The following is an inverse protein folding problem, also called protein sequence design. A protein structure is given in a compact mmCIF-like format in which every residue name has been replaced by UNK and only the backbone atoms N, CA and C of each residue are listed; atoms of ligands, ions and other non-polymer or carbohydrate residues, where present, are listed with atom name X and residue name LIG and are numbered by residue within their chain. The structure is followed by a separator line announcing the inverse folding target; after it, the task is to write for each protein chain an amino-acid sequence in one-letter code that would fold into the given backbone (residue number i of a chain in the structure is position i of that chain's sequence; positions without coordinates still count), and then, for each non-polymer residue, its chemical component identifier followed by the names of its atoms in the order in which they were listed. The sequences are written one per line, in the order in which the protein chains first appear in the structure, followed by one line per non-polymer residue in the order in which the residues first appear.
data_IF_226243279412
#
_entry.id   IF_226243279412
#
_cell.length_a   1.000
_cell.length_b   1.000
_cell.length_c   1.000
_cell.angle_alpha   90.00
_cell.angle_beta   90.00
_cell.angle_gamma   90.00
#
_symmetry.space_group_name_H-M   'P 1'
#
loop_
_entity.id
_entity.type
_entity.pdbx_description
1 polymer ?
#
# COMPACT_ATOMS: atom_id res chain seq x y z
N UNK A 1 -60.97 -5.91 -27.77
CA UNK A 1 -59.88 -6.69 -26.83
C UNK A 1 -58.46 -6.64 -27.28
N UNK A 2 -57.61 -5.57 -26.85
CA UNK A 2 -56.65 -5.00 -27.41
C UNK A 2 -55.32 -5.18 -25.95
N UNK A 3 -54.75 -6.32 -26.35
CA UNK A 3 -53.75 -6.94 -24.93
C UNK A 3 -52.47 -5.53 -24.59
N UNK A 4 -52.33 -5.03 -24.13
CA UNK A 4 -51.20 -3.64 -24.07
C UNK A 4 -49.83 -4.11 -22.97
N UNK A 5 -48.85 -4.98 -23.60
CA UNK A 5 -47.92 -5.69 -23.22
C UNK A 5 -46.60 -4.23 -22.86
N UNK A 6 -46.87 -4.60 -21.53
CA UNK A 6 -45.87 -3.86 -20.65
C UNK A 6 -44.42 -4.12 -20.63
N UNK A 7 -43.59 -3.79 -21.19
CA UNK A 7 -41.80 -4.41 -21.19
C UNK A 7 -41.12 -3.35 -20.38
N UNK A 8 -41.14 -4.02 -19.32
CA UNK A 8 -40.12 -3.38 -17.87
C UNK A 8 -38.75 -3.85 -18.07
N UNK A 9 -38.37 -2.47 -18.17
CA UNK A 9 -36.95 -2.29 -18.87
C UNK A 9 -36.32 -2.32 -17.63
N UNK A 10 -35.56 -3.37 -16.69
CA UNK A 10 -34.57 -3.74 -15.64
C UNK A 10 -33.38 -2.92 -16.22
N UNK A 11 -33.18 -1.70 -15.85
CA UNK A 11 -31.86 -1.01 -15.94
C UNK A 11 -30.95 -1.83 -14.36
N UNK A 12 -29.92 -2.76 -14.82
CA UNK A 12 -29.26 -3.36 -14.04
C UNK A 12 -28.29 -2.43 -13.63
N UNK A 13 -28.32 -1.63 -12.89
CA UNK A 13 -26.98 -1.14 -12.06
C UNK A 13 -25.69 -1.72 -11.85
N UNK A 14 -24.60 -1.71 -12.89
CA UNK A 14 -23.43 -2.14 -12.79
C UNK A 14 -23.13 -0.81 -11.79
N UNK A 15 -22.85 -1.62 -10.49
CA UNK A 15 -21.99 -0.76 -9.28
C UNK A 15 -20.42 -1.26 -9.50
N UNK A 16 -20.05 -0.43 -10.16
CA UNK A 16 -18.34 -0.69 -9.93
C UNK A 16 -17.68 -0.79 -9.02
N UNK A 17 -17.93 -1.67 -8.44
CA UNK A 17 -16.90 -2.74 -7.33
C UNK A 17 -15.80 -1.91 -7.24
N UNK A 18 -15.43 -0.49 -7.02
CA UNK A 18 -13.09 -0.19 -6.62
C UNK A 18 -13.11 -1.15 -5.89
N UNK A 19 -11.81 -1.89 -6.41
CA UNK A 19 -10.91 -3.31 -5.58
C UNK A 19 -10.49 -2.55 -3.94
N UNK A 20 -10.82 -3.32 -3.07
CA UNK A 20 -10.94 -3.64 -1.81
C UNK A 20 -9.32 -2.38 -1.23
N UNK A 21 -8.85 -1.59 -1.66
CA UNK A 21 -8.17 -0.60 -0.51
C UNK A 21 -7.61 -1.52 0.61
N UNK A 22 -6.51 -1.39 1.23
CA UNK A 22 -5.98 -1.95 2.11
C UNK A 22 -5.67 -2.99 2.85
N UNK A 23 -5.71 -3.73 3.63
CA UNK A 23 -5.04 -5.25 4.17
C UNK A 23 -6.53 -6.02 4.56
N UNK A 24 -6.72 -6.94 4.86
CA UNK A 24 -7.74 -7.68 5.56
C UNK A 24 -7.48 -7.84 7.10
N UNK A 25 -8.41 -7.07 8.02
CA UNK A 25 -8.44 -6.77 8.77
C UNK A 25 -8.25 -8.11 10.00
N UNK A 26 -8.01 -8.32 10.83
CA UNK A 26 -8.00 -9.72 12.06
C UNK A 26 -9.60 -9.19 12.34
N UNK A 27 -10.08 -10.31 12.95
CA UNK A 27 -11.50 -10.53 13.45
C UNK A 27 -11.58 -9.13 14.18
N UNK A 28 -10.68 -9.13 15.38
CA UNK A 28 -10.92 -8.16 16.55
C UNK A 28 -9.53 -7.76 16.66
N UNK A 29 -9.63 -5.90 16.87
CA UNK A 29 -8.63 -5.62 17.68
C UNK A 29 -7.49 -6.07 18.33
N UNK A 30 -8.10 -7.23 19.40
CA UNK A 30 -7.33 -7.35 20.51
C UNK A 30 -6.22 -8.64 19.86
N UNK A 31 -6.42 -9.32 18.52
CA UNK A 31 -5.58 -10.35 17.74
C UNK A 31 -4.43 -9.00 17.54
N UNK A 32 -4.19 -8.20 17.23
CA UNK A 32 -2.70 -7.22 17.52
C UNK A 32 -2.07 -6.96 18.35
N UNK A 33 -0.73 -7.13 18.37
CA UNK A 33 0.27 -6.88 19.38
C UNK A 33 -0.06 -5.80 19.90
N UNK A 34 -0.49 -4.61 19.68
CA UNK A 34 -0.58 -3.10 20.11
C UNK A 34 -2.23 -3.03 19.79
N UNK A 35 -3.01 -2.34 20.61
CA UNK A 35 -4.62 -2.86 20.46
C UNK A 35 -4.75 -1.83 21.91
N UNK A 36 -6.23 -0.92 21.61
CA UNK A 36 -6.91 -0.18 22.33
C UNK A 36 -8.04 -0.27 21.86
N UNK A 37 -9.29 0.47 23.10
CA UNK A 37 -10.90 0.34 22.64
C UNK A 37 -11.07 1.33 23.49
N UNK A 38 -11.47 2.12 22.65
CA UNK A 38 -12.05 3.73 23.44
C UNK A 38 -13.43 3.93 22.74
N UNK A 39 -14.13 4.27 23.59
CA UNK A 39 -16.32 4.54 23.48
C UNK A 39 -16.35 3.22 21.96
N UNK A 40 -16.17 2.54 22.10
CA UNK A 40 -16.94 1.41 21.71
C UNK A 40 -16.20 1.74 20.07
N UNK A 41 -14.70 2.11 19.83
CA UNK A 41 -14.00 2.26 18.38
C UNK A 41 -12.93 1.44 19.22
N UNK A 42 -12.34 0.72 18.57
CA UNK A 42 -11.33 -0.63 18.64
C UNK A 42 -9.97 -0.21 17.79
N UNK A 43 -9.05 -0.01 17.61
CA UNK A 43 -7.49 0.28 17.17
C UNK A 43 -6.50 -1.11 17.77
N UNK A 44 -6.02 -1.54 16.35
CA UNK A 44 -4.76 -2.28 16.67
C UNK A 44 -4.19 -2.02 15.70
N UNK A 45 -2.90 -2.00 16.12
CA UNK A 45 -1.62 -1.95 15.61
C UNK A 45 -0.27 -2.57 15.28
N UNK A 46 0.61 -3.06 14.71
CA UNK A 46 1.45 -4.26 14.86
C UNK A 46 2.67 -3.12 13.48
N UNK A 47 3.93 -2.88 14.32
CA UNK A 47 5.14 -2.68 13.77
C UNK A 47 5.53 -4.15 12.67
N UNK A 48 5.92 -3.19 11.50
CA UNK A 48 6.76 -4.43 10.68
C UNK A 48 7.61 -4.69 10.63
N UNK A 49 8.40 -5.99 10.87
CA UNK A 49 9.99 -6.34 10.56
C UNK A 49 10.30 -6.04 9.20
N UNK A 50 11.55 -5.46 8.91
CA UNK A 50 12.05 -5.49 7.79
C UNK A 50 11.77 -6.87 6.45
N UNK A 51 11.89 -8.15 7.17
CA UNK A 51 11.82 -8.93 6.72
C UNK A 51 10.02 -9.13 6.25
N UNK A 52 9.34 -8.59 7.03
CA UNK A 52 8.02 -8.94 7.09
C UNK A 52 7.55 -7.63 5.86
N UNK A 53 8.05 -6.52 5.99
CA UNK A 53 8.00 -5.63 5.17
C UNK A 53 8.86 -6.31 3.56
N UNK A 54 9.22 -6.53 3.68
CA UNK A 54 10.07 -7.17 2.64
C UNK A 54 9.10 -8.02 1.87
N UNK A 55 8.41 -9.51 2.84
CA UNK A 55 7.78 -9.75 1.89
C UNK A 55 6.04 -8.86 1.11
N UNK A 56 5.94 -7.89 2.19
CA UNK A 56 4.97 -7.44 1.66
C UNK A 56 4.77 -6.49 0.71
N UNK A 57 5.96 -5.72 0.33
CA UNK A 57 5.99 -4.93 -0.78
C UNK A 57 7.07 -5.32 -1.55
N UNK A 58 6.84 -4.96 -2.79
CA UNK A 58 7.76 -4.80 -4.14
C UNK A 58 8.78 -3.87 -3.57
N UNK A 59 8.48 -3.01 -3.32
CA UNK A 59 9.10 -1.54 -2.81
C UNK A 59 9.71 -1.83 -1.93
N UNK A 60 11.23 -1.21 -1.54
CA UNK A 60 11.73 -1.83 -0.68
C UNK A 60 11.76 -0.38 0.23
N UNK A 61 10.79 -0.12 0.99
CA UNK A 61 10.03 0.42 1.51
C UNK A 61 11.09 0.87 2.82
N UNK A 62 11.29 -0.33 3.38
CA UNK A 62 13.01 -0.60 4.47
C UNK A 62 13.47 1.06 4.41
N UNK A 63 14.25 1.20 3.20
CA UNK A 63 14.92 2.59 2.44
C UNK A 63 14.85 4.08 3.06
N UNK A 64 13.36 3.95 3.63
CA UNK A 64 13.13 5.36 3.92
C UNK A 64 12.39 5.24 5.24
N UNK A 65 11.15 4.29 5.67
CA UNK A 65 10.27 4.44 5.93
C UNK A 65 9.83 3.01 6.99
N UNK A 66 9.78 3.25 8.23
CA UNK A 66 9.04 2.09 9.21
C UNK A 66 7.44 1.75 8.65
N UNK A 67 6.71 1.00 8.84
CA UNK A 67 5.72 0.83 8.08
C UNK A 67 4.99 -0.18 9.12
N UNK A 68 3.80 0.49 9.41
CA UNK A 68 2.62 0.10 10.21
C UNK A 68 1.52 -0.16 10.02
N UNK A 69 1.25 -1.61 10.54
CA UNK A 69 0.07 -1.97 10.12
C UNK A 69 -1.18 -1.45 10.72
N UNK A 70 -2.18 -1.04 10.87
CA UNK A 70 -3.03 -0.48 11.63
C UNK A 70 -4.41 -0.67 11.52
N UNK A 71 -5.60 -1.11 11.84
CA UNK A 71 -6.83 -1.87 11.60
C UNK A 71 -7.89 -0.59 12.81
N UNK A 72 -8.39 -0.53 11.94
CA UNK A 72 -9.67 0.30 12.97
C UNK A 72 -11.11 -0.02 12.64
N UNK A 73 -11.33 -0.44 13.73
CA UNK A 73 -12.93 -0.90 14.68
C UNK A 73 -14.24 -0.35 14.89
N UNK A 74 -14.86 0.46 13.63
CA UNK A 74 -16.15 1.31 13.72
C UNK A 74 -17.24 0.62 14.80
N UNK A 75 -17.80 1.56 15.54
CA UNK A 75 -18.83 1.39 16.39
C UNK A 75 -19.82 0.80 15.84
N UNK A 76 -20.73 -0.30 16.04
CA UNK A 76 -21.64 -1.29 15.14
C UNK A 76 -23.11 0.04 14.45
N UNK A 77 -22.70 0.88 15.28
CA UNK A 77 -24.16 2.03 14.79
C UNK A 77 -23.75 3.48 13.95
N UNK A 78 -22.34 3.26 13.93
CA UNK A 78 -21.65 4.64 13.97
C UNK A 78 -20.78 4.60 12.83
N UNK A 79 -20.20 5.23 12.11
CA UNK A 79 -19.27 5.12 10.63
C UNK A 79 -18.45 6.08 11.07
N UNK A 80 -16.81 6.12 11.49
CA UNK A 80 -16.02 6.37 11.80
C UNK A 80 -15.20 7.19 10.55
N UNK A 81 -14.73 8.55 10.56
CA UNK A 81 -14.08 8.89 10.07
C UNK A 81 -12.44 8.86 9.61
N UNK A 82 -11.84 8.18 8.68
CA UNK A 82 -10.27 7.85 8.46
C UNK A 82 -9.56 8.83 8.63
N UNK A 83 -8.44 9.55 9.07
CA UNK A 83 -7.79 10.21 8.08
C UNK A 83 -6.36 9.95 8.86
N UNK A 84 -4.97 9.62 7.98
CA UNK A 84 -4.00 9.19 8.08
C UNK A 84 -3.56 10.66 9.02
N UNK A 85 -3.85 12.09 8.85
CA UNK A 85 -2.96 13.16 9.82
C UNK A 85 -3.24 12.73 11.17
N UNK A 86 -4.57 11.83 11.76
CA UNK A 86 -4.69 11.59 13.27
C UNK A 86 -3.85 10.75 13.67
N UNK A 87 -2.81 10.31 12.96
CA UNK A 87 -1.58 9.34 13.70
C UNK A 87 -0.38 9.84 13.65
N UNK A 88 0.64 9.62 14.63
CA UNK A 88 1.68 9.83 15.37
C UNK A 88 2.57 9.22 15.31
N UNK A 89 3.55 8.66 14.91
CA UNK A 89 4.52 7.62 15.41
C UNK A 89 6.18 8.49 16.42
N UNK A 90 6.17 7.87 17.24
CA UNK A 90 7.11 8.61 18.51
C UNK A 90 7.79 7.66 18.76
N UNK A 91 9.31 7.73 18.64
CA UNK A 91 10.19 7.12 19.43
C UNK A 91 10.38 7.58 20.67
N UNK A 92 10.09 6.19 21.56
CA UNK A 92 10.68 6.02 22.84
C UNK A 92 12.16 6.55 23.67
N UNK A 93 12.05 7.88 24.41
CA UNK A 93 13.38 7.87 24.43
C UNK A 93 13.97 9.08 23.72
N UNK A 94 13.38 9.68 22.80
CA UNK A 94 13.62 10.41 21.80
C UNK A 94 13.14 11.75 21.33
N UNK A 95 13.45 12.40 20.82
CA UNK A 95 11.83 13.80 20.64
C UNK A 95 11.90 13.85 19.26
N UNK A 96 12.46 12.35 18.28
CA UNK A 96 12.21 12.08 17.42
C UNK A 96 10.19 11.58 16.89
N UNK A 97 9.50 12.30 16.49
CA UNK A 97 8.11 12.15 16.36
C UNK A 97 8.16 12.22 14.47
N UNK A 98 7.02 11.62 14.13
CA UNK A 98 6.69 11.70 12.29
C UNK A 98 5.18 11.18 12.83
N UNK A 99 5.01 12.32 11.43
CA UNK A 99 3.58 12.02 10.62
C UNK A 99 3.65 11.07 9.71
N UNK A 100 2.78 10.77 9.09
CA UNK A 100 2.41 9.81 8.19
C UNK A 100 2.72 10.27 6.80
N UNK A 101 3.37 9.61 6.37
CA UNK A 101 3.75 10.45 4.54
C UNK A 101 2.85 9.38 3.75
N UNK A 102 2.29 9.81 2.50
CA UNK A 102 1.62 9.37 1.32
C UNK A 102 2.14 8.45 0.75
N UNK A 103 1.58 8.06 -0.18
CA UNK A 103 2.31 6.57 -0.94
C UNK A 103 2.92 7.53 -1.83
N UNK A 104 2.34 8.69 -2.53
CA UNK A 104 3.09 9.62 -3.33
C UNK A 104 4.73 10.34 -3.19
N UNK A 105 4.50 10.49 -2.16
CA UNK A 105 5.98 11.12 -1.42
C UNK A 105 6.67 9.94 -0.85
N UNK A 106 6.28 8.65 -0.53
CA UNK A 106 7.04 7.56 -0.73
C UNK A 106 7.54 7.17 -1.78
N UNK A 107 6.74 7.19 -2.95
CA UNK A 107 7.19 6.20 -3.82
C UNK A 107 8.63 7.30 -4.45
N UNK A 108 8.43 8.92 -4.60
CA UNK A 108 9.38 9.75 -5.01
C UNK A 108 10.39 9.28 -4.10
N UNK A 109 10.72 9.35 -2.56
CA UNK A 109 11.22 9.21 -2.05
C UNK A 109 12.93 8.19 -2.20
N UNK A 110 11.72 6.78 -2.74
CA UNK A 110 12.61 5.68 -3.17
C UNK A 110 13.12 5.72 -4.63
N UNK A 111 12.32 6.60 -5.27
CA UNK A 111 13.03 6.78 -6.85
C UNK A 111 14.14 7.87 -6.17
N UNK A 112 14.37 8.60 -5.32
CA UNK A 112 15.27 9.52 -5.11
C UNK A 112 16.68 8.38 -4.84
N UNK A 113 16.31 7.80 -3.59
CA UNK A 113 17.35 6.69 -3.37
C UNK A 113 17.95 5.57 -3.69
N UNK A 114 17.12 5.12 -4.92
CA UNK A 114 17.44 4.41 -5.83
C UNK A 114 18.28 4.89 -6.84
N UNK A 115 18.46 6.37 -7.37
CA UNK A 115 18.99 6.69 -8.16
C UNK A 115 20.54 7.14 -7.67
N UNK A 116 20.09 7.17 -5.85
CA UNK A 116 21.46 7.50 -5.56
C UNK A 116 22.68 5.99 -5.30
N UNK A 117 21.75 4.56 -4.97
CA UNK A 117 22.24 3.77 -5.15
C UNK A 117 22.12 3.24 -6.25
N UNK A 118 23.72 2.84 -6.77
CA UNK A 118 23.78 2.11 -7.94
C UNK A 118 23.30 0.46 -7.96
N UNK A 119 22.03 0.16 -7.31
CA UNK A 119 21.72 -0.72 -7.28
C UNK A 119 21.25 -1.38 -8.41
N UNK A 120 21.16 -3.03 -9.18
CA UNK A 120 20.45 -3.85 -9.69
C UNK A 120 19.05 -3.85 -9.45
N UNK A 121 18.08 -3.44 -9.66
CA UNK A 121 16.37 -3.80 -9.13
C UNK A 121 16.01 -4.91 -10.21
N UNK A 122 15.88 -6.02 -9.45
CA UNK A 122 14.62 -7.02 -10.44
C UNK A 122 13.16 -6.67 -9.82
N UNK A 123 12.62 -6.40 -10.93
CA UNK A 123 11.08 -5.91 -11.06
C UNK A 123 10.39 -7.50 -11.74
N UNK A 124 9.30 -8.50 -11.31
CA UNK A 124 8.42 -8.95 -11.85
C UNK A 124 7.80 -7.85 -12.88
N UNK A 125 7.88 -7.92 -14.40
CA UNK A 125 7.22 -7.22 -15.04
C UNK A 125 6.30 -8.11 -15.78
N UNK A 126 4.96 -7.49 -15.62
CA UNK A 126 4.09 -8.43 -17.24
C UNK A 126 3.99 -7.21 -18.09
N UNK A 127 4.51 -7.82 -19.22
CA UNK A 127 4.01 -6.46 -20.40
C UNK A 127 3.36 -6.89 -21.06
N UNK A 128 2.02 -6.30 -21.51
CA UNK A 128 1.14 -6.46 -22.24
C UNK A 128 1.32 -5.72 -23.19
N UNK A 129 2.12 -6.65 -24.47
CA UNK A 129 2.85 -5.60 -25.85
C UNK A 129 1.80 -6.20 -27.01
N UNK A 130 1.23 -4.85 -27.92
CA UNK A 130 0.47 -5.10 -29.16
C UNK A 130 1.76 -5.01 -30.63
N UNK A 131 1.62 -5.85 -30.90
CA UNK A 131 2.81 -5.95 -32.00
C UNK A 131 2.39 -5.75 -33.76
N UNK A 132 1.97 -4.22 -34.33
CA UNK A 132 1.23 -4.60 -35.39
C UNK A 132 2.29 -4.54 -36.72
N UNK A 133 2.47 -6.36 -36.94
CA UNK A 133 3.32 -6.47 -37.92
C UNK A 133 4.52 -7.89 -37.90
N UNK A 134 4.96 -7.97 -38.66
CA UNK A 134 5.96 -9.47 -38.38
C UNK A 134 7.63 -8.44 -38.05
N UNK A 135 7.78 -9.09 -36.86
CA UNK A 135 9.08 -8.71 -36.26
C UNK A 135 10.23 -9.74 -36.87
N UNK A 136 11.36 -9.08 -37.31
CA UNK A 136 12.62 -10.22 -37.63
C UNK A 136 13.12 -9.80 -36.09
N UNK A 137 13.84 -11.11 -35.36
CA UNK A 137 14.60 -11.57 -34.14
C UNK A 137 16.02 -11.68 -35.00
N UNK A 138 16.94 -10.68 -34.91
CA UNK A 138 18.23 -10.71 -35.40
C UNK A 138 19.14 -12.22 -35.03
N UNK A 139 18.84 -12.90 -33.75
CA UNK A 139 19.50 -13.46 -32.68
C UNK A 139 18.77 -14.45 -32.72
N UNK A 140 17.54 -15.20 -33.24
CA UNK A 140 17.14 -16.52 -33.80
C UNK A 140 16.67 -16.62 -35.16
N UNK A 141 16.78 -15.84 -35.78
CA UNK A 141 16.54 -15.94 -37.28
C UNK A 141 14.99 -16.25 -37.70
N UNK A 142 14.38 -16.06 -36.43
CA UNK A 142 12.29 -16.26 -36.90
C UNK A 142 11.93 -15.00 -36.98
N UNK A 143 10.64 -15.25 -38.07
CA UNK A 143 9.94 -13.97 -37.90
C UNK A 143 8.63 -14.62 -37.62
N UNK A 144 8.21 -13.17 -36.70
CA UNK A 144 6.97 -13.32 -36.25
C UNK A 144 5.54 -12.64 -36.09
N UNK A 145 4.54 -13.51 -36.69
CA UNK A 145 3.36 -12.83 -36.92
C UNK A 145 2.71 -11.78 -35.70
N UNK A 146 2.39 -10.55 -36.28
CA UNK A 146 2.10 -9.62 -35.15
C UNK A 146 0.92 -10.10 -34.59
N UNK A 147 0.48 -10.01 -33.32
CA UNK A 147 -0.47 -10.05 -32.01
C UNK A 147 0.03 -9.28 -30.91
N UNK A 148 -1.45 -10.03 -30.34
CA UNK A 148 -1.14 -9.49 -28.65
C UNK A 148 0.04 -10.50 -27.87
N UNK A 149 0.68 -10.14 -27.35
CA UNK A 149 1.15 -10.84 -26.56
C UNK A 149 1.36 -10.78 -25.21
N UNK A 150 1.63 -11.46 -24.24
CA UNK A 150 1.57 -11.27 -22.50
C UNK A 150 2.96 -11.98 -22.47
N UNK A 151 3.95 -11.21 -22.29
CA UNK A 151 5.39 -11.42 -21.46
C UNK A 151 5.34 -11.59 -20.27
N UNK A 152 5.28 -12.34 -19.48
CA UNK A 152 5.65 -13.08 -17.75
C UNK A 152 6.98 -13.20 -18.16
N UNK A 153 8.16 -11.48 -17.72
CA UNK A 153 9.31 -11.50 -17.09
C UNK A 153 9.62 -11.00 -15.97
N UNK A 154 11.03 -12.28 -15.57
CA UNK A 154 11.61 -11.08 -14.51
C UNK A 154 12.59 -10.12 -15.43
N UNK A 155 12.37 -9.13 -15.10
CA UNK A 155 13.07 -7.83 -15.87
C UNK A 155 14.47 -7.67 -14.98
N UNK A 156 15.70 -8.24 -15.52
CA UNK A 156 16.46 -7.51 -14.83
C UNK A 156 17.13 -6.80 -15.45
N UNK A 157 17.21 -5.06 -14.85
CA UNK A 157 17.09 -3.92 -15.09
C UNK A 157 18.96 -3.87 -14.78
N UNK A 158 20.05 -4.37 -16.05
CA UNK A 158 21.16 -3.15 -15.64
C UNK A 158 21.08 -2.06 -16.13
N UNK A 159 20.53 -1.15 -14.94
CA UNK A 159 20.93 0.30 -15.31
C UNK A 159 22.59 0.48 -15.61
N UNK A 160 22.18 1.37 -16.94
CA UNK A 160 23.16 1.91 -17.64
C UNK A 160 23.87 3.41 -16.33
N UNK A 161 24.73 3.63 -15.96
CA UNK A 161 25.16 4.56 -15.26
C UNK A 161 24.55 6.05 -15.61
N UNK A 162 23.67 6.15 -14.39
CA UNK A 162 22.38 7.24 -14.82
C UNK A 162 20.77 6.74 -14.47
N UNK A 163 20.98 5.37 -15.08
CA UNK A 163 19.43 4.81 -14.98
C UNK A 163 18.99 4.51 -13.30
N UNK A 164 18.45 5.29 -12.71
CA UNK A 164 17.85 5.44 -11.67
C UNK A 164 16.28 4.90 -11.66
N UNK A 165 15.71 4.55 -11.22
CA UNK A 165 14.31 4.22 -10.79
C UNK A 165 13.06 5.24 -11.92
N UNK A 166 12.71 4.78 -12.87
CA UNK A 166 12.29 5.41 -14.05
C UNK A 166 10.68 6.19 -13.30
N UNK A 167 10.10 7.27 -14.23
CA UNK A 167 8.74 7.73 -13.52
C UNK A 167 7.92 6.66 -14.03
N UNK A 168 7.80 6.11 -14.49
CA UNK A 168 7.44 4.39 -14.18
C UNK A 168 7.19 3.41 -12.95
N UNK A 169 8.28 3.35 -12.90
CA UNK A 169 8.75 2.40 -11.64
C UNK A 169 8.09 3.54 -10.43
N UNK A 170 8.52 4.78 -10.33
CA UNK A 170 7.67 5.57 -9.51
C UNK A 170 5.95 5.59 -9.21
N UNK A 171 5.65 5.37 -10.58
CA UNK A 171 3.88 5.08 -10.76
C UNK A 171 3.47 3.51 -10.08
N UNK A 172 4.05 2.68 -10.17
CA UNK A 172 4.16 1.34 -10.20
C UNK A 172 4.56 1.29 -8.39
N UNK A 173 5.34 2.33 -7.99
CA UNK A 173 5.36 1.56 -6.46
C UNK A 173 4.24 2.94 -6.01
N UNK A 174 3.88 4.06 -6.43
CA UNK A 174 3.30 4.78 -5.80
C UNK A 174 1.73 3.76 -5.88
N UNK A 175 1.36 3.27 -6.60
CA UNK A 175 0.22 2.60 -6.99
C UNK A 175 0.11 1.48 -5.99
N UNK A 176 1.08 0.79 -5.84
CA UNK A 176 1.57 -0.32 -4.79
C UNK A 176 0.87 -0.19 -2.75
N UNK A 177 1.56 1.03 -2.95
CA UNK A 177 1.77 1.60 -1.50
C UNK A 177 0.09 2.29 -1.21
N UNK A 178 -0.18 2.87 -2.64
CA UNK A 178 -1.80 3.41 -2.19
C UNK A 178 -2.71 2.33 -2.07
N UNK A 179 -2.52 1.12 -3.14
CA UNK A 179 -3.63 -0.09 -2.90
C UNK A 179 -3.55 -0.64 -1.35
N UNK A 180 -2.31 -0.79 -0.74
CA UNK A 180 -2.23 -1.52 0.10
C UNK A 180 -2.35 -0.60 1.54
N UNK A 181 -2.17 0.60 1.54
CA UNK A 181 -2.46 1.91 2.22
C UNK A 181 -4.02 1.37 3.08
N UNK A 182 -3.48 2.15 4.46
CA UNK A 182 -4.86 2.42 5.21
C UNK A 182 -5.84 3.65 4.93
N UNK A 183 -7.19 2.68 4.04
CA UNK A 183 -8.63 3.59 3.60
C UNK A 183 -8.51 4.53 4.12
N UNK A 184 -8.24 6.06 3.54
CA UNK A 184 -9.08 7.11 4.13
C UNK A 184 -10.54 7.20 3.88
N UNK A 185 -11.29 7.62 4.71
CA UNK A 185 -12.50 8.61 4.80
C UNK A 185 -13.60 7.59 5.43
N UNK A 186 -14.87 8.03 5.01
CA UNK A 186 -15.54 6.67 6.32
C UNK A 186 -15.87 5.51 6.32
N UNK A 187 -15.61 5.10 6.88
CA UNK A 187 -15.89 3.65 7.34
C UNK A 187 -16.92 2.82 8.58
N UNK A 188 -17.78 2.00 7.76
CA UNK A 188 -18.72 1.49 8.38
C UNK A 188 -18.55 0.43 8.53
N UNK A 189 -17.83 -0.16 8.85
CA UNK A 189 -16.96 -1.45 8.89
C UNK A 189 -15.46 -1.46 9.13
N UNK A 190 -15.19 -2.55 9.36
CA UNK A 190 -13.66 -3.21 10.24
C UNK A 190 -12.39 -2.17 8.88
N UNK A 191 -11.77 -1.91 9.03
CA UNK A 191 -10.95 -1.53 8.10
C UNK A 191 -8.90 -1.58 8.10
N UNK A 192 -8.42 -2.02 7.60
CA UNK A 192 -6.60 -2.05 7.98
C UNK A 192 -5.98 -2.20 6.91
N UNK A 193 -5.09 -1.52 7.21
CA UNK A 193 -3.67 -1.14 5.75
C UNK A 193 -2.80 -1.00 6.78
N UNK A 194 -1.61 -0.33 5.65
CA UNK A 194 -0.33 0.30 5.63
C UNK A 194 0.18 1.54 6.14
N UNK A 195 0.39 2.11 7.16
CA UNK A 195 0.85 3.59 7.26
C UNK A 195 2.43 3.50 7.05
N UNK A 196 2.86 4.72 6.72
CA UNK A 196 4.27 5.16 6.55
C UNK A 196 4.89 6.02 7.56
N UNK A 197 5.69 5.81 8.33
CA UNK A 197 6.33 6.65 8.51
C UNK A 197 7.95 7.18 8.11
N UNK A 198 7.96 8.68 8.41
CA UNK A 198 9.23 9.16 7.40
C UNK A 198 10.57 8.61 8.45
N UNK A 199 10.44 7.25 9.10
CA UNK A 199 11.36 7.22 10.13
C UNK A 199 12.62 5.92 9.14
N UNK A 200 13.74 6.30 9.55
CA UNK A 200 14.86 4.89 8.64
C UNK A 200 14.42 4.21 10.19
N UNK A 201 14.13 2.94 9.93
CA UNK A 201 14.85 1.98 10.81
C UNK A 201 16.19 1.73 11.15
N UNK A 202 16.80 2.25 12.28
CA UNK A 202 18.24 1.74 13.25
C UNK A 202 18.00 0.19 13.53
N UNK A 203 19.55 -0.18 13.49
CA UNK A 203 19.66 -1.50 13.91
C UNK A 203 19.74 -1.90 15.23
N UNK A 204 19.43 -0.80 16.12
CA UNK A 204 19.13 -0.61 17.41
C UNK A 204 18.22 -1.07 18.05
N UNK A 205 17.70 -1.21 18.91
CA UNK A 205 16.48 -1.91 19.35
C UNK A 205 15.56 -0.43 19.85
N UNK A 206 14.74 0.04 19.39
CA UNK A 206 14.37 0.97 19.48
C UNK A 206 12.84 0.53 19.66
N UNK A 207 12.20 1.18 20.66
CA UNK A 207 10.48 1.13 21.56
C UNK A 207 10.03 2.29 20.59
N UNK A 208 8.47 1.96 19.57
CA UNK A 208 8.34 3.22 19.63
C UNK A 208 6.58 3.25 19.90
N UNK A 209 5.89 4.38 19.76
CA UNK A 209 4.53 4.34 20.37
C UNK A 209 3.93 4.92 19.69
N UNK A 210 2.72 4.38 19.00
CA UNK A 210 1.42 5.12 18.40
C UNK A 210 0.70 6.02 18.39
N UNK A 211 0.02 7.01 18.47
CA UNK A 211 -0.66 7.96 18.91
C UNK A 211 -1.68 8.03 18.03
N UNK A 212 -2.80 8.01 18.26
CA UNK A 212 -3.86 8.41 17.11
C UNK A 212 -5.32 8.83 17.71
N UNK A 213 -6.04 9.65 16.87
CA UNK A 213 -7.25 10.47 17.81
C UNK A 213 -8.44 9.60 17.17
N UNK A 214 -9.23 9.17 18.02
CA UNK A 214 -10.18 8.57 17.68
C UNK A 214 -11.64 9.23 17.85
N UNK A 215 -12.36 9.82 17.57
CA UNK A 215 -14.18 10.51 18.00
C UNK A 215 -13.16 11.93 18.78
N UNK A 216 -12.40 11.91 18.53
CA UNK A 216 -11.87 13.46 19.23
C UNK A 216 -10.76 13.07 20.58
N UNK A 217 -10.82 11.62 21.10
CA UNK A 217 -10.00 11.18 21.82
C UNK A 217 -8.32 10.49 21.62
N UNK A 218 -7.76 11.06 22.53
CA UNK A 218 -6.35 10.50 22.11
C UNK A 218 -5.93 9.34 22.72
N UNK A 219 -5.40 8.01 21.92
CA UNK A 219 -5.30 6.77 22.16
C UNK A 219 -3.58 6.94 21.81
N UNK A 220 -2.94 6.11 22.69
CA UNK A 220 -1.66 6.03 22.74
C UNK A 220 -1.53 4.63 23.15
N UNK A 221 -0.46 3.95 22.21
CA UNK A 221 -0.60 2.32 22.07
C UNK A 221 1.28 2.28 21.87
N UNK A 222 1.90 1.60 23.09
CA UNK A 222 3.28 1.37 22.78
C UNK A 222 3.17 -0.12 22.03
N UNK A 223 3.75 0.00 20.70
CA UNK A 223 4.67 -0.96 19.64
C UNK A 223 5.59 -1.92 20.04
N UNK A 224 5.34 -3.28 20.62
CA UNK A 224 6.45 -4.40 20.70
C UNK A 224 7.70 -4.42 19.21
N UNK A 225 8.01 -4.23 19.53
CA UNK A 225 9.35 -4.76 18.52
C UNK A 225 8.72 -6.03 17.81
N UNK A 226 9.36 -5.79 16.58
CA UNK A 226 8.61 -7.24 15.89
C UNK A 226 9.83 -8.20 15.77
#
# INVERSE_FOLDING_TARGET
MTRTIWLLLIAGCLTASAAPRGTVPRPVATRYPAHAEQDGVGVGARLLSRDEARKAFVSDVNDCCLVVEIALYPRKDKAMDVSLNDFILRQIGSETAAKPSSAKLIAATLQKSSRAKRDISVYPSTEIGYGSGPAYDPNTGTQRAGGVYTRTGVGVGIGSPGAGATDKDRSTMETELSEKGLPEGGAAAPVAGYVYFPIRSTKKKVSYELSCVLNGNKVVLALPQP
#
